data_IF_677525030981
#
_entry.id   IF_677525030981
#
_cell.length_a   1.000
_cell.length_b   1.000
_cell.length_c   1.000
_cell.angle_alpha   90.00
_cell.angle_beta   90.00
_cell.angle_gamma   90.00
#
_symmetry.space_group_name_H-M   'P 1'
#
loop_
_entity.id
_entity.type
_entity.pdbx_description
1 polymer ?
#
# COMPACT_ATOMS: atom_id res chain seq x y z
N UNK A 1 -11.35 -11.56 1.81
CA UNK A 1 -11.30 -11.55 0.05
C UNK A 1 -12.79 -11.07 -0.37
N UNK A 2 -12.83 -10.13 -1.39
CA UNK A 2 -14.17 -9.95 -2.79
C UNK A 2 -12.77 -9.55 -3.66
N UNK A 3 -13.44 -10.35 -4.23
CA UNK A 3 -12.92 -9.77 -6.18
C UNK A 3 -13.74 -8.93 -6.53
N UNK A 4 -12.91 -8.02 -6.80
CA UNK A 4 -13.78 -6.58 -7.82
C UNK A 4 -13.22 -6.80 -8.97
N UNK A 5 -13.69 -7.52 -10.21
CA UNK A 5 -12.80 -7.63 -11.43
C UNK A 5 -12.20 -8.66 -11.38
N UNK A 6 -10.50 -7.84 -11.87
CA UNK A 6 -9.67 -9.03 -11.68
C UNK A 6 -8.75 -8.37 -10.83
N UNK A 7 -8.78 -7.28 -9.90
CA UNK A 7 -7.95 -7.16 -8.98
C UNK A 7 -8.87 -7.74 -7.57
N UNK A 8 -7.47 -7.57 -6.58
CA UNK A 8 -7.74 -8.65 -5.60
C UNK A 8 -7.25 -7.60 -4.15
N UNK A 9 -8.40 -7.15 -3.67
CA UNK A 9 -8.02 -6.25 -2.75
C UNK A 9 -7.75 -7.49 -1.47
N UNK A 10 -6.44 -6.88 -1.19
CA UNK A 10 -5.65 -7.67 0.36
C UNK A 10 -6.29 -7.35 1.27
N UNK A 11 -6.25 -5.59 1.53
CA UNK A 11 -6.75 -4.55 2.54
C UNK A 11 -7.25 -3.51 2.39
N UNK A 12 -7.99 -2.94 3.14
CA UNK A 12 -8.47 -1.63 2.99
C UNK A 12 -8.71 -0.27 4.26
N UNK A 13 -8.32 0.61 4.00
CA UNK A 13 -8.69 1.70 4.80
C UNK A 13 -9.45 3.11 4.33
N UNK A 14 -10.56 3.34 5.15
CA UNK A 14 -11.92 4.25 4.89
C UNK A 14 -11.76 4.87 5.87
N UNK A 15 -12.41 6.20 5.31
CA UNK A 15 -12.52 7.16 6.20
C UNK A 15 -14.15 7.30 6.15
N UNK A 16 -14.12 6.82 8.01
CA UNK A 16 -15.78 6.98 8.13
C UNK A 16 -16.81 7.89 8.98
N UNK A 17 -17.47 8.00 9.26
CA UNK A 17 -17.88 9.34 10.15
C UNK A 17 -17.11 9.84 11.25
N UNK A 18 -15.94 8.70 11.90
CA UNK A 18 -15.48 8.30 13.25
C UNK A 18 -14.19 8.30 12.69
N UNK A 19 -13.56 8.32 11.74
CA UNK A 19 -11.96 8.09 11.25
C UNK A 19 -11.90 7.04 10.62
N UNK A 20 -10.89 6.88 10.81
CA UNK A 20 -10.27 5.56 9.93
C UNK A 20 -10.60 4.29 10.08
N UNK A 21 -10.86 3.58 9.24
CA UNK A 21 -11.75 2.26 9.77
C UNK A 21 -10.66 1.13 8.54
N UNK A 22 -9.56 0.01 9.33
CA UNK A 22 -9.53 0.30 10.71
C UNK A 22 -8.52 1.68 10.95
N UNK A 23 -8.42 1.30 12.66
CA UNK A 23 -7.88 2.67 13.10
C UNK A 23 -5.98 2.88 12.33
N UNK A 24 -5.83 4.24 11.71
CA UNK A 24 -4.51 4.35 11.22
C UNK A 24 -3.57 4.67 12.32
N UNK A 25 -2.78 4.55 13.14
CA UNK A 25 -2.08 5.59 13.99
C UNK A 25 -1.91 6.79 13.54
N UNK A 26 -1.39 7.85 14.37
CA UNK A 26 -0.86 9.08 14.10
C UNK A 26 0.71 9.35 13.40
N UNK A 27 0.51 9.77 12.40
CA UNK A 27 2.08 10.20 11.88
C UNK A 27 2.61 10.51 13.36
N UNK A 28 4.34 10.04 13.45
CA UNK A 28 5.05 10.55 14.24
C UNK A 28 5.26 12.16 14.37
N UNK A 29 5.21 12.88 15.62
CA UNK A 29 5.03 14.04 15.19
C UNK A 29 6.56 15.00 14.65
N UNK A 30 7.67 14.22 14.88
CA UNK A 30 8.93 14.51 13.43
C UNK A 30 9.16 14.45 12.70
N UNK A 31 8.13 13.65 12.15
CA UNK A 31 8.35 12.91 10.87
C UNK A 31 7.58 13.99 9.98
N UNK A 32 8.06 14.41 8.25
CA UNK A 32 7.44 15.31 7.18
C UNK A 32 6.59 14.22 6.58
N UNK A 33 5.31 14.82 6.40
CA UNK A 33 4.52 14.20 5.42
C UNK A 33 5.15 12.75 4.07
N UNK A 34 5.99 13.58 3.64
CA UNK A 34 7.09 12.67 2.86
C UNK A 34 7.62 11.34 3.35
N UNK A 35 8.15 11.51 4.08
CA UNK A 35 9.13 10.69 4.75
C UNK A 35 8.13 9.39 5.63
N UNK A 36 6.70 9.93 6.29
CA UNK A 36 5.68 9.10 6.69
C UNK A 36 5.16 8.16 5.07
N UNK A 37 4.85 8.97 4.11
CA UNK A 37 4.54 8.47 3.06
C UNK A 37 6.07 7.04 2.50
N UNK A 38 7.27 7.57 2.24
CA UNK A 38 8.05 6.68 1.91
C UNK A 38 8.46 5.27 3.28
N UNK A 39 8.04 5.55 4.59
CA UNK A 39 8.26 4.49 5.22
C UNK A 39 6.76 3.76 5.37
N UNK A 40 5.60 4.18 4.69
CA UNK A 40 4.02 3.64 4.84
C UNK A 40 4.76 2.87 3.75
N UNK A 41 4.89 2.86 2.50
CA UNK A 41 5.36 2.57 1.30
C UNK A 41 6.20 1.16 1.30
N UNK A 42 7.54 1.42 1.84
CA UNK A 42 8.23 0.50 2.59
C UNK A 42 7.82 -0.56 3.31
N UNK A 43 6.79 -0.43 4.50
CA UNK A 43 6.32 -1.50 5.49
C UNK A 43 5.67 -2.29 4.35
N UNK A 44 4.07 -1.58 4.12
CA UNK A 44 3.66 -1.84 3.08
C UNK A 44 4.40 -2.99 2.37
N UNK A 45 4.93 -3.27 1.34
CA UNK A 45 5.90 -3.80 0.45
C UNK A 45 6.64 -5.00 1.35
N UNK A 46 7.21 -4.76 2.47
CA UNK A 46 7.54 -5.77 3.31
C UNK A 46 6.79 -6.93 3.78
N UNK A 47 5.64 -6.24 3.85
CA UNK A 47 4.24 -7.61 4.27
C UNK A 47 4.05 -7.92 2.68
N UNK A 48 3.89 -7.62 1.90
CA UNK A 48 3.63 -8.26 0.47
C UNK A 48 4.61 -9.01 -0.22
N UNK A 49 5.63 -8.11 -0.01
CA UNK A 49 6.80 -9.86 -0.55
C UNK A 49 6.97 -11.02 -0.60
N UNK A 50 6.67 -11.66 0.75
CA UNK A 50 6.37 -12.43 1.13
C UNK A 50 5.25 -13.50 0.72
N UNK A 51 4.69 -13.20 0.20
CA UNK A 51 3.20 -13.60 -0.15
C UNK A 51 2.93 -13.71 -2.00
N UNK A 52 4.11 -13.06 -2.45
CA UNK A 52 4.25 -12.94 -3.89
C UNK A 52 4.79 -14.19 -4.56
N UNK A 53 4.34 -15.08 -5.44
CA UNK A 53 5.40 -16.37 -5.86
C UNK A 53 6.20 -15.85 -6.44
N UNK A 54 7.32 -17.08 -6.03
CA UNK A 54 9.02 -16.95 -6.54
C UNK A 54 8.99 -16.79 -8.05
N UNK A 55 7.76 -17.21 -8.83
CA UNK A 55 8.13 -16.91 -10.01
C UNK A 55 7.08 -15.56 -10.93
N UNK A 56 6.39 -15.31 -10.11
CA UNK A 56 5.96 -13.55 -10.35
C UNK A 56 7.13 -13.01 -10.79
N UNK A 57 7.45 -12.40 -11.73
CA UNK A 57 8.30 -11.63 -12.64
C UNK A 57 7.19 -10.08 -12.83
N UNK A 58 8.25 -9.23 -12.66
CA UNK A 58 7.92 -7.48 -13.30
C UNK A 58 6.46 -6.83 -12.40
N UNK A 59 5.79 -7.52 -11.00
CA UNK A 59 4.93 -6.74 -10.40
C UNK A 59 5.62 -5.61 -9.84
N UNK A 60 4.39 -5.03 -10.03
CA UNK A 60 4.62 -3.58 -9.40
C UNK A 60 3.09 -3.19 -8.48
N UNK A 61 3.76 -2.93 -7.48
CA UNK A 61 2.27 -2.06 -6.61
C UNK A 61 1.99 -0.76 -7.56
N UNK A 62 0.86 -0.16 -7.31
CA UNK A 62 0.28 0.73 -8.18
C UNK A 62 -0.17 2.10 -6.86
N UNK A 63 -0.19 3.03 -6.16
CA UNK A 63 -1.29 3.55 -5.76
C UNK A 63 -1.54 4.85 -6.14
N UNK A 64 -2.74 4.90 -6.35
CA UNK A 64 -3.52 5.89 -7.44
C UNK A 64 -4.40 7.54 -6.22
N UNK A 65 -3.51 8.76 -5.75
CA UNK A 65 -4.16 9.38 -5.29
C UNK A 65 -5.57 10.02 -5.78
N UNK A 66 -6.61 10.63 -4.58
CA UNK A 66 -7.27 11.06 -4.43
C UNK A 66 -7.32 11.57 -5.99
N UNK A 67 -6.49 12.56 -6.68
CA UNK A 67 -6.50 13.70 -7.73
C UNK A 67 -6.40 13.00 -8.98
N UNK A 68 -6.29 11.35 -9.07
CA UNK A 68 -5.62 10.49 -9.98
C UNK A 68 -4.01 10.08 -10.22
N UNK A 69 -3.55 10.94 -9.64
CA UNK A 69 -2.05 11.11 -9.41
C UNK A 69 -1.57 8.99 -9.32
N UNK A 70 -0.67 8.62 -10.17
CA UNK A 70 -0.55 7.30 -9.89
C UNK A 70 1.52 7.05 -9.52
N UNK A 71 1.78 6.10 -8.32
CA UNK A 71 3.08 5.80 -8.41
C UNK A 71 3.19 4.39 -8.56
N UNK A 72 3.81 3.73 -9.42
CA UNK A 72 3.99 2.37 -9.47
C UNK A 72 5.42 2.30 -8.93
N UNK A 73 5.74 1.24 -7.90
CA UNK A 73 6.87 0.63 -7.66
C UNK A 73 7.10 -0.38 -8.03
N UNK A 74 8.20 -1.04 -8.23
CA UNK A 74 8.60 -2.67 -8.11
C UNK A 74 7.98 -3.73 -6.97
N UNK A 75 7.40 -4.99 -7.30
CA UNK A 75 7.95 -5.80 -5.86
C UNK A 75 7.79 -7.52 -6.02
N UNK A 76 8.30 -7.69 -5.09
CA UNK A 76 8.78 -9.29 -5.26
C UNK A 76 10.01 -9.77 -5.35
N UNK A 77 10.53 -10.94 -5.01
CA UNK A 77 12.09 -11.42 -4.44
C UNK A 77 12.82 -11.05 -5.91
N UNK A 78 14.22 -9.98 -5.40
CA UNK A 78 14.85 -9.68 -5.77
C UNK A 78 14.69 -8.19 -6.74
N UNK A 79 13.88 -7.66 -5.75
CA UNK A 79 13.80 -5.96 -5.86
C UNK A 79 15.05 -5.16 -6.05
#
# INVERSE_FOLDING_TARGET
DRLIGDERQLFTVVWAERGWEPAVPERPGAWSTARFEDVLFATVVEWIDPLIPPDAVHLQWEVTAPDGTQDCRPVGPGR
#
